data_IF_436644961965
#
_entry.id   IF_436644961965
#
_cell.length_a   1.000
_cell.length_b   1.000
_cell.length_c   1.000
_cell.angle_alpha   90.00
_cell.angle_beta   90.00
_cell.angle_gamma   90.00
#
_symmetry.space_group_name_H-M   'P 1'
#
loop_
_entity.id
_entity.type
_entity.pdbx_description
1 polymer ?
#
# COMPACT_ATOMS: atom_id res chain seq x y z
N UNK A 1 -8.07 15.24 -12.16
CA UNK A 1 -7.98 14.51 -11.00
C UNK A 1 -7.95 15.65 -9.85
N UNK A 2 -8.67 16.04 -8.67
CA UNK A 2 -8.62 16.82 -7.88
C UNK A 2 -9.32 16.39 -6.21
N UNK A 3 -8.20 15.98 -5.48
CA UNK A 3 -8.03 14.81 -4.29
C UNK A 3 -7.36 15.63 -3.34
N UNK A 4 -8.08 15.62 -2.13
CA UNK A 4 -7.07 16.20 -0.61
C UNK A 4 -7.01 15.05 0.17
N UNK A 5 -6.28 15.09 0.88
CA UNK A 5 -6.02 14.26 1.90
C UNK A 5 -5.47 14.68 3.13
N UNK A 6 -5.88 14.76 4.51
CA UNK A 6 -5.77 15.56 5.92
C UNK A 6 -5.15 14.64 6.36
N UNK A 7 -4.01 14.83 7.21
CA UNK A 7 -3.23 14.46 8.26
C UNK A 7 -4.53 13.26 9.40
N UNK A 8 -3.48 12.11 9.57
CA UNK A 8 -4.68 11.00 10.46
C UNK A 8 -5.86 10.38 9.63
N UNK A 9 -5.45 11.12 8.35
CA UNK A 9 -7.00 10.00 7.22
C UNK A 9 -6.53 8.72 7.02
N UNK A 10 -7.36 7.59 6.84
CA UNK A 10 -7.60 6.73 6.26
C UNK A 10 -7.99 6.59 5.17
N UNK A 11 -7.26 6.23 4.31
CA UNK A 11 -8.09 6.51 2.98
C UNK A 11 -7.71 4.96 1.71
N UNK A 12 -8.57 4.76 1.01
CA UNK A 12 -8.46 3.59 0.06
C UNK A 12 -8.78 4.19 -1.42
N UNK A 13 -7.56 3.78 -2.00
CA UNK A 13 -7.79 4.61 -3.04
C UNK A 13 -8.54 3.37 -4.50
N UNK A 14 -9.61 3.12 -4.66
CA UNK A 14 -9.89 1.88 -5.05
C UNK A 14 -10.15 1.75 -7.06
N UNK A 15 -9.97 0.80 -7.54
CA UNK A 15 -9.85 0.61 -9.28
C UNK A 15 -9.31 -0.64 -9.92
N UNK A 16 -10.13 -0.95 -10.77
CA UNK A 16 -9.33 -2.18 -11.79
C UNK A 16 -8.02 -1.92 -11.49
N UNK A 17 -7.51 -3.31 -12.42
CA UNK A 17 -6.08 -2.54 -12.57
C UNK A 17 -5.56 -2.13 -14.14
N UNK A 18 -4.55 -1.01 -13.67
CA UNK A 18 -4.00 0.03 -14.92
C UNK A 18 -5.14 1.60 -14.89
N UNK A 19 -5.86 1.28 -13.72
CA UNK A 19 -6.64 2.46 -13.52
C UNK A 19 -5.94 3.66 -13.19
N UNK A 20 -4.14 3.57 -12.80
CA UNK A 20 -3.61 4.93 -12.39
C UNK A 20 -3.00 4.72 -10.92
N UNK A 21 -3.66 3.89 -10.25
CA UNK A 21 -3.77 3.79 -8.65
C UNK A 21 -2.03 3.57 -8.23
N UNK A 22 -1.43 2.92 -8.96
CA UNK A 22 0.50 3.07 -8.74
C UNK A 22 0.80 4.41 -9.20
N UNK A 23 0.38 4.65 -10.15
CA UNK A 23 0.99 5.88 -10.80
C UNK A 23 0.47 7.52 -9.70
N UNK A 24 -0.37 7.40 -9.19
CA UNK A 24 -1.35 8.58 -8.09
C UNK A 24 -0.46 8.29 -7.27
N UNK A 25 -0.20 7.11 -6.20
CA UNK A 25 0.92 6.96 -5.36
C UNK A 25 1.90 7.09 -5.66
N UNK A 26 2.55 6.96 -6.93
CA UNK A 26 4.21 7.73 -7.54
C UNK A 26 4.25 9.15 -7.26
N UNK A 27 3.22 9.83 -7.33
CA UNK A 27 3.26 11.32 -7.44
C UNK A 27 2.95 11.94 -6.26
N UNK A 28 2.08 11.06 -5.44
CA UNK A 28 2.00 11.35 -4.11
C UNK A 28 3.52 11.00 -3.43
N UNK A 29 4.39 10.26 -3.56
CA UNK A 29 5.94 9.97 -3.08
C UNK A 29 6.72 11.22 -3.84
N UNK A 30 6.49 11.48 -4.91
CA UNK A 30 7.37 12.62 -5.73
C UNK A 30 8.16 11.74 -5.85
N UNK A 31 8.28 10.67 -6.56
CA UNK A 31 8.86 9.23 -7.38
C UNK A 31 8.30 9.86 -9.15
N UNK A 32 7.39 10.24 -9.41
CA UNK A 32 6.98 10.94 -10.80
C UNK A 32 6.46 12.18 -10.31
N UNK A 33 5.79 12.64 -12.05
CA UNK A 33 5.23 14.14 -11.59
C UNK A 33 3.98 14.53 -12.34
N UNK A 34 2.99 14.98 -12.19
CA UNK A 34 1.92 15.25 -12.90
C UNK A 34 1.92 16.17 -14.14
N UNK A 35 1.46 15.95 -15.28
CA UNK A 35 1.90 16.02 -16.71
C UNK A 35 1.23 17.89 -16.57
N UNK A 36 0.09 17.52 -15.77
CA UNK A 36 -0.63 18.85 -15.83
C UNK A 36 -1.41 19.15 -14.47
N UNK A 37 -1.46 20.23 -13.62
CA UNK A 37 -2.09 20.15 -12.56
C UNK A 37 -1.27 20.71 -11.76
N UNK A 38 -1.26 20.75 -10.19
CA UNK A 38 -0.21 21.09 -9.01
C UNK A 38 -0.67 19.71 -8.05
N UNK A 39 0.39 19.74 -7.56
CA UNK A 39 0.85 18.73 -6.11
C UNK A 39 1.07 19.78 -5.31
N UNK A 40 0.51 19.86 -3.69
CA UNK A 40 0.65 19.96 -2.70
C UNK A 40 1.32 18.93 -1.61
N UNK A 41 2.50 19.19 -0.91
CA UNK A 41 2.38 18.16 0.55
C UNK A 41 3.28 19.03 1.06
N UNK A 42 2.61 19.22 2.35
CA UNK A 42 2.63 19.42 3.81
C UNK A 42 2.85 21.47 3.84
N UNK A 43 2.19 21.74 2.51
CA UNK A 43 1.59 23.15 2.69
C UNK A 43 2.98 23.57 1.21
N UNK A 44 3.47 22.96 0.76
CA UNK A 44 4.07 23.45 -0.44
C UNK A 44 3.89 22.53 -1.82
N UNK A 45 4.18 23.29 -2.77
CA UNK A 45 3.74 22.84 -4.02
C UNK A 45 5.27 22.08 -4.22
N UNK A 46 5.01 21.15 -4.74
CA UNK A 46 6.20 19.75 -5.17
C UNK A 46 6.01 19.62 -6.77
N UNK A 47 8.02 19.83 -7.18
CA UNK A 47 8.08 20.24 -8.21
C UNK A 47 9.32 19.41 -7.91
N UNK A 48 9.86 18.83 -9.27
CA UNK A 48 10.64 17.63 -10.25
C UNK A 48 11.98 18.66 -9.50
N UNK A 49 12.34 19.63 -9.45
CA UNK A 49 13.53 20.71 -9.56
C UNK A 49 13.62 20.52 -8.50
N UNK A 50 12.98 20.06 -7.23
CA UNK A 50 13.24 20.38 -5.58
C UNK A 50 13.84 18.67 -5.37
N UNK A 51 13.60 17.64 -6.31
CA UNK A 51 14.13 16.31 -5.84
C UNK A 51 15.79 15.88 -6.99
N UNK A 52 15.29 17.18 -7.70
CA UNK A 52 16.75 16.78 -8.90
C UNK A 52 18.37 17.36 -8.26
N UNK A 53 18.19 17.95 -7.56
CA UNK A 53 19.25 18.64 -6.86
C UNK A 53 20.73 17.89 -6.51
N UNK A 54 21.57 17.98 -6.87
CA UNK A 54 22.71 17.42 -5.47
C UNK A 54 23.11 18.37 -4.93
N UNK A 55 21.97 19.06 -4.72
CA UNK A 55 22.21 20.16 -3.35
C UNK A 55 21.81 19.65 -2.22
N UNK A 56 21.88 19.66 -0.99
CA UNK A 56 21.39 19.54 -0.22
C UNK A 56 19.89 20.12 0.53
N UNK A 57 19.07 19.49 0.18
CA UNK A 57 17.61 20.53 -0.23
C UNK A 57 16.92 20.02 1.16
N UNK A 58 16.87 20.86 2.08
CA UNK A 58 16.01 20.70 3.26
C UNK A 58 14.78 20.07 2.88
N UNK A 59 14.07 20.87 2.20
CA UNK A 59 12.53 20.17 1.51
C UNK A 59 12.75 18.68 0.99
N UNK A 60 13.19 18.22 0.03
CA UNK A 60 13.44 16.91 0.06
C UNK A 60 13.68 15.97 0.98
N UNK A 61 14.70 16.35 2.19
CA UNK A 61 15.07 15.42 3.25
C UNK A 61 13.99 15.28 4.50
N UNK A 62 13.00 17.03 4.27
CA UNK A 62 11.82 16.66 5.44
C UNK A 62 10.94 15.58 4.87
N UNK A 63 10.63 15.84 3.22
CA UNK A 63 9.61 14.98 2.92
C UNK A 63 9.97 13.57 2.68
N UNK A 64 10.81 12.80 2.36
CA UNK A 64 11.54 11.74 2.45
C UNK A 64 11.58 11.04 4.28
N UNK A 65 11.54 11.73 4.79
CA UNK A 65 11.66 11.63 6.16
C UNK A 65 9.83 11.26 6.30
N UNK A 66 8.96 12.18 5.73
CA UNK A 66 7.80 12.24 6.48
C UNK A 66 6.57 11.29 5.06
N UNK A 67 7.47 10.91 4.60
CA UNK A 67 6.39 9.69 3.45
C UNK A 67 6.98 8.65 3.16
N UNK A 68 6.53 7.74 3.97
CA UNK A 68 6.96 6.16 3.65
C UNK A 68 6.41 5.66 2.61
N UNK A 69 6.85 4.71 1.63
CA UNK A 69 5.94 3.94 0.06
C UNK A 69 6.66 2.33 0.47
N UNK A 70 5.42 1.91 0.08
CA UNK A 70 5.14 0.70 0.34
C UNK A 70 5.11 -0.03 -1.28
N UNK A 71 5.93 -0.59 -1.87
CA UNK A 71 5.74 -0.65 -3.29
C UNK A 71 5.15 -2.32 -3.28
N UNK A 72 4.12 -2.50 -4.52
CA UNK A 72 3.47 -3.93 -4.57
C UNK A 72 3.95 -5.32 -4.29
N UNK A 73 5.19 -4.79 -5.49
CA UNK A 73 6.90 -5.67 -5.71
C UNK A 73 7.61 -5.39 -4.66
N UNK A 74 8.04 -6.32 -3.24
CA UNK A 74 9.26 -6.09 -2.75
C UNK A 74 10.28 -6.15 -3.06
N UNK A 75 10.59 -7.33 -4.35
CA UNK A 75 12.27 -7.31 -4.84
C UNK A 75 12.40 -6.25 -5.20
N UNK A 76 11.57 -4.97 -6.08
CA UNK A 76 12.61 -3.98 -6.37
C UNK A 76 12.24 -2.78 -5.59
N UNK A 77 12.24 -2.96 -3.75
CA UNK A 77 12.14 -2.36 -2.97
C UNK A 77 14.00 -3.20 -2.04
N UNK A 78 13.89 -4.17 -2.17
CA UNK A 78 14.99 -4.80 -1.47
C UNK A 78 16.09 -4.71 -2.00
N UNK A 79 17.74 -4.08 -1.58
CA UNK A 79 18.43 -4.24 -1.94
C UNK A 79 20.10 -4.28 -1.44
N UNK A 80 19.64 -4.69 -0.08
CA UNK A 80 21.36 -4.08 0.96
C UNK A 80 21.23 -5.71 0.61
N UNK A 81 22.61 -6.29 1.92
CA UNK A 81 23.27 -7.67 2.16
C UNK A 81 22.53 -8.25 3.32
N UNK A 82 21.90 -7.58 4.37
CA UNK A 82 21.27 -8.29 5.53
C UNK A 82 19.74 -7.21 5.94
N UNK A 83 19.12 -7.93 6.10
CA UNK A 83 17.79 -7.49 6.90
C UNK A 83 18.08 -6.08 7.83
N UNK A 84 19.31 -6.53 8.52
CA UNK A 84 19.99 -5.53 9.44
C UNK A 84 20.17 -4.19 8.60
N UNK A 85 20.72 -3.90 7.28
CA UNK A 85 21.53 -3.22 6.79
C UNK A 85 20.06 -2.22 6.11
N UNK A 86 18.95 -3.26 4.99
CA UNK A 86 17.92 -2.61 4.31
C UNK A 86 17.24 -1.53 5.65
N UNK A 87 17.21 -2.17 6.70
CA UNK A 87 16.18 -1.34 8.20
C UNK A 87 16.96 0.16 8.06
N UNK A 88 18.27 -0.60 8.37
CA UNK A 88 19.03 0.88 8.67
C UNK A 88 19.31 1.62 7.62
N UNK A 89 19.30 1.65 6.57
CA UNK A 89 19.34 2.48 5.22
C UNK A 89 18.75 3.73 5.43
N UNK A 90 17.43 3.75 5.70
CA UNK A 90 16.37 4.75 5.79
C UNK A 90 16.58 6.16 6.81
N UNK A 91 17.19 5.68 8.17
CA UNK A 91 18.03 6.28 9.46
C UNK A 91 19.12 6.70 8.61
N UNK A 92 20.15 6.06 8.05
CA UNK A 92 21.19 6.25 7.54
C UNK A 92 21.31 7.64 6.37
N UNK A 93 20.01 7.65 5.74
CA UNK A 93 19.78 8.66 4.65
C UNK A 93 19.45 9.70 4.96
N UNK A 94 18.96 9.40 6.56
CA UNK A 94 18.57 10.98 7.05
C UNK A 94 19.52 11.70 7.88
N UNK A 95 20.62 11.46 7.87
CA UNK A 95 21.57 11.43 8.86
C UNK A 95 21.70 11.29 10.15
N UNK A 96 21.30 10.58 10.94
CA UNK A 96 20.66 10.01 11.89
C UNK A 96 22.09 10.01 12.37
N UNK A 97 22.47 10.08 13.89
CA UNK A 97 23.62 9.15 14.75
C UNK A 97 23.88 7.74 14.86
N UNK A 98 24.92 6.74 14.41
CA UNK A 98 24.91 5.58 14.84
C UNK A 98 24.36 4.79 15.40
N UNK A 99 24.27 5.69 16.82
CA UNK A 99 23.83 4.93 17.83
C UNK A 99 22.05 4.97 17.76
N UNK A 100 21.91 6.13 17.26
CA UNK A 100 20.35 6.09 17.19
C UNK A 100 19.62 5.25 16.28
N UNK A 101 20.76 5.45 14.68
CA UNK A 101 20.29 3.55 13.62
C UNK A 101 20.10 2.57 14.30
N UNK A 102 21.49 2.72 14.72
CA UNK A 102 21.31 1.04 15.52
C UNK A 102 20.20 0.72 16.22
N UNK A 103 19.41 1.36 17.24
CA UNK A 103 18.62 1.51 18.28
C UNK A 103 17.24 1.17 17.31
N UNK A 104 16.84 2.73 16.56
CA UNK A 104 15.82 2.02 15.55
C UNK A 104 15.51 0.84 14.90
N UNK A 105 16.78 0.94 14.56
CA UNK A 105 16.67 -0.88 13.51
C UNK A 105 16.38 -2.16 14.11
N UNK A 106 16.89 -2.16 15.52
CA UNK A 106 16.31 -2.98 16.28
C UNK A 106 14.81 -2.97 16.93
N UNK A 107 14.74 -1.64 17.88
CA UNK A 107 13.39 -1.73 18.22
C UNK A 107 12.28 -1.94 16.93
N UNK A 108 12.67 -1.55 15.61
CA UNK A 108 11.33 -1.93 14.69
C UNK A 108 12.09 -3.45 13.98
N UNK A 109 12.51 -4.03 14.46
CA UNK A 109 12.69 -5.60 14.19
C UNK A 109 12.14 -6.37 15.30
N UNK A 110 12.56 -5.93 16.45
CA UNK A 110 11.46 -6.38 17.58
C UNK A 110 10.25 -6.27 17.38
N UNK A 111 9.66 -4.79 17.35
CA UNK A 111 8.09 -4.78 17.31
C UNK A 111 7.67 -5.64 15.90
N UNK A 112 8.68 -5.96 14.67
CA UNK A 112 7.09 -6.93 14.20
C UNK A 112 7.93 -8.01 13.99
N UNK A 113 8.75 -8.65 15.44
CA UNK A 113 8.95 -9.95 15.30
C UNK A 113 9.47 -10.79 14.47
N UNK A 114 10.94 -10.13 13.31
CA UNK A 114 11.99 -10.91 12.78
C UNK A 114 12.87 -10.60 13.19
N UNK A 115 13.34 -10.81 13.82
CA UNK A 115 14.57 -11.12 15.14
C UNK A 115 15.57 -12.10 13.95
N UNK A 116 14.81 -13.28 13.85
CA UNK A 116 15.44 -14.42 13.16
C UNK A 116 15.61 -13.54 12.03
N UNK A 117 15.88 -13.08 11.29
CA UNK A 117 15.85 -12.36 9.74
C UNK A 117 16.98 -11.37 9.96
N UNK A 118 17.48 -10.68 10.80
CA UNK A 118 18.25 -9.81 10.98
C UNK A 118 19.50 -10.07 10.33
N UNK A 119 20.08 -10.91 10.41
CA UNK A 119 21.39 -11.38 9.36
C UNK A 119 21.29 -11.85 8.14
N UNK A 120 19.91 -12.01 7.58
CA UNK A 120 19.75 -13.03 6.08
C UNK A 120 19.63 -12.06 5.22
N UNK A 121 20.05 -12.75 4.20
CA UNK A 121 20.16 -11.90 2.76
C UNK A 121 18.18 -11.75 2.60
N UNK A 122 17.85 -10.51 2.12
CA UNK A 122 17.00 -10.32 1.56
C UNK A 122 16.04 -11.41 0.64
N UNK A 123 17.55 -11.40 -0.29
CA UNK A 123 17.16 -12.85 -1.42
C UNK A 123 16.75 -13.92 -1.31
N UNK A 124 16.70 -13.94 0.03
CA UNK A 124 16.54 -15.31 0.90
C UNK A 124 15.05 -15.60 1.33
N UNK A 125 14.68 -14.58 1.56
CA UNK A 125 13.04 -14.23 2.18
C UNK A 125 12.01 -15.21 1.55
N UNK A 126 11.02 -15.59 2.08
CA UNK A 126 9.62 -15.82 1.82
C UNK A 126 8.88 -14.63 1.21
N UNK A 127 8.11 -14.69 0.40
CA UNK A 127 7.53 -13.04 0.10
C UNK A 127 6.71 -12.52 1.30
N UNK A 128 6.03 -13.01 2.09
CA UNK A 128 5.48 -12.83 3.15
C UNK A 128 7.01 -11.90 4.37
N UNK A 129 7.89 -12.82 4.35
CA UNK A 129 9.01 -12.28 5.05
C UNK A 129 9.76 -10.96 4.53
N UNK A 130 9.84 -11.03 3.16
CA UNK A 130 10.24 -9.77 2.44
C UNK A 130 9.42 -8.62 2.46
N UNK A 131 7.91 -8.66 2.59
CA UNK A 131 6.62 -7.57 2.66
C UNK A 131 7.00 -7.03 4.30
N UNK A 132 7.08 -7.73 5.02
CA UNK A 132 7.59 -7.38 6.55
C UNK A 132 8.83 -6.72 6.42
N UNK A 133 9.98 -7.03 5.86
CA UNK A 133 11.23 -6.19 6.23
C UNK A 133 11.00 -4.99 5.24
N UNK A 134 10.62 -4.59 4.10
CA UNK A 134 10.12 -3.53 3.55
C UNK A 134 9.21 -2.77 4.22
N UNK A 135 7.85 -3.05 5.20
CA UNK A 135 7.23 -2.59 5.99
C UNK A 135 8.55 -1.75 7.07
N UNK A 136 9.49 -3.00 7.82
CA UNK A 136 10.31 -2.33 8.85
C UNK A 136 11.22 -1.20 8.22
N UNK A 137 11.71 -1.71 7.39
CA UNK A 137 12.84 -0.41 6.59
C UNK A 137 11.57 1.02 6.24
N UNK A 138 10.62 1.23 6.03
CA UNK A 138 9.86 2.01 6.04
C UNK A 138 9.72 3.06 7.34
N UNK A 139 9.14 1.94 8.47
CA UNK A 139 8.69 2.18 9.62
C UNK A 139 9.52 2.47 10.48
N UNK A 140 11.33 2.57 9.92
CA UNK A 140 12.57 2.71 10.82
C UNK A 140 12.64 4.39 10.53
N UNK A 141 12.18 4.89 9.67
CA UNK A 141 12.21 6.38 9.22
C UNK A 141 11.19 7.13 10.39
N UNK A 142 10.33 6.51 10.58
CA UNK A 142 8.76 6.72 11.22
C UNK A 142 8.25 7.81 10.99
N UNK A 143 7.83 7.29 9.66
CA UNK A 143 6.73 8.67 8.72
C UNK A 143 5.69 9.12 9.36
N UNK A 144 5.03 10.04 9.02
CA UNK A 144 4.10 10.78 9.16
C UNK A 144 2.63 10.22 8.37
N UNK A 145 3.36 9.95 6.71
CA UNK A 145 2.09 9.24 5.81
C UNK A 145 2.69 7.94 5.20
N UNK A 146 1.93 7.24 5.19
CA UNK A 146 2.26 5.50 4.51
C UNK A 146 1.13 5.21 3.49
N UNK A 147 2.02 5.24 2.68
CA UNK A 147 1.29 5.15 0.74
C UNK A 147 1.82 3.64 0.59
N UNK A 148 0.89 2.93 0.50
CA UNK A 148 0.57 1.45 0.48
C UNK A 148 0.09 1.21 -0.83
N UNK A 149 0.93 0.40 -2.03
CA UNK A 149 0.41 0.09 -3.30
C UNK A 149 0.46 -1.95 -2.99
N UNK A 150 -0.85 -1.98 -2.92
CA UNK A 150 -1.30 -3.86 -2.96
C UNK A 150 -0.84 -4.37 -1.84
N UNK A 151 -0.94 -3.54 -0.86
CA UNK A 151 0.41 -4.36 0.47
C UNK A 151 -0.30 -5.86 0.74
N UNK A 152 -1.51 -6.04 0.90
CA UNK A 152 -1.63 -7.47 1.11
C UNK A 152 -1.62 -8.56 -0.48
N UNK A 153 -1.37 -7.99 -1.43
CA UNK A 153 -1.09 -8.69 -2.40
C UNK A 153 0.20 -9.42 -2.17
N UNK A 154 -0.35 -11.30 -3.01
CA UNK A 154 0.87 -12.56 -2.50
C UNK A 154 1.28 -12.70 -1.06
N UNK A 155 0.40 -12.11 -0.10
CA UNK A 155 0.49 -12.58 1.19
C UNK A 155 -0.66 -13.83 1.26
N UNK A 156 -0.09 -15.11 2.13
CA UNK A 156 -1.14 -15.79 2.68
C UNK A 156 -1.71 -15.32 3.98
N UNK A 157 -2.99 -16.00 4.28
CA UNK A 157 -4.26 -15.36 5.24
C UNK A 157 -3.21 -14.66 6.51
N UNK A 158 -2.49 -15.79 7.03
CA UNK A 158 -2.12 -14.95 8.20
C UNK A 158 -0.89 -13.91 8.01
N UNK A 159 -0.37 -13.54 7.11
CA UNK A 159 0.65 -12.78 7.13
C UNK A 159 -0.15 -11.29 6.88
N UNK A 160 -1.65 -11.36 5.89
CA UNK A 160 -2.60 -10.53 5.73
C UNK A 160 -3.20 -10.27 6.58
N UNK A 161 -3.83 -11.04 7.72
CA UNK A 161 -4.16 -10.52 9.18
C UNK A 161 -3.50 -9.53 10.15
N UNK A 162 -1.70 -10.16 10.19
CA UNK A 162 -1.16 -9.44 10.64
C UNK A 162 -0.80 -8.11 10.31
N UNK A 163 -0.89 -7.67 8.65
CA UNK A 163 -0.60 -6.57 7.89
C UNK A 163 -1.97 -5.90 8.65
N UNK A 164 -2.59 -6.30 8.41
CA UNK A 164 -4.35 -5.61 8.40
C UNK A 164 -4.22 -4.91 9.99
N UNK A 165 -3.99 -5.47 10.90
CA UNK A 165 -4.08 -5.11 12.35
C UNK A 165 -2.61 -3.98 12.24
N UNK A 166 -1.64 -4.08 12.10
CA UNK A 166 -0.61 -3.51 11.68
C UNK A 166 -0.75 -1.66 11.35
N UNK A 167 -1.84 -2.27 10.04
CA UNK A 167 -1.86 -1.01 9.75
C UNK A 167 -3.03 -0.20 10.96
N UNK A 168 -3.94 -0.68 11.63
CA UNK A 168 -4.66 -0.35 11.96
C UNK A 168 -4.18 0.18 13.51
N UNK A 169 -3.24 -0.03 14.10
CA UNK A 169 -2.23 0.16 15.10
C UNK A 169 -1.57 1.36 14.69
N UNK A 170 -1.31 1.66 13.19
CA UNK A 170 -0.47 2.92 12.83
C UNK A 170 -1.44 3.87 12.79
N UNK A 171 -2.74 4.14 12.26
CA UNK A 171 -3.54 4.40 12.30
C UNK A 171 -4.23 5.02 13.62
N UNK A 172 -4.33 4.08 14.76
CA UNK A 172 -4.53 4.55 16.01
C UNK A 172 -3.42 5.48 16.82
N UNK A 173 -1.98 5.44 16.29
CA UNK A 173 -1.02 6.14 16.09
C UNK A 173 -1.29 7.24 15.69
N UNK A 174 -2.09 7.75 15.26
CA UNK A 174 -2.16 9.37 14.06
C UNK A 174 -1.75 9.29 12.79
N UNK A 175 -1.22 8.19 12.59
CA UNK A 175 -0.48 8.30 11.00
C UNK A 175 -1.63 8.39 9.75
N UNK A 176 -1.08 9.06 8.59
CA UNK A 176 -1.78 9.00 7.64
C UNK A 176 -1.85 7.90 6.97
N UNK A 177 -2.15 7.02 6.07
CA UNK A 177 -2.22 6.00 5.29
C UNK A 177 -3.50 6.05 4.39
N UNK A 178 -2.71 5.73 3.10
CA UNK A 178 -3.17 5.77 2.04
C UNK A 178 -2.90 4.67 0.87
N UNK A 179 -3.88 3.86 1.05
CA UNK A 179 -3.92 1.96 0.60
C UNK A 179 -4.34 2.25 -0.96
N UNK A 180 -3.38 1.87 -1.88
CA UNK A 180 -4.31 1.60 -3.13
C UNK A 180 -4.38 0.22 -3.18
N UNK A 181 -5.39 -0.32 -3.60
CA UNK A 181 -5.91 -1.65 -3.83
C UNK A 181 -7.20 -2.05 -4.47
N UNK A 182 -7.41 -2.76 -5.32
CA UNK A 182 -8.71 -3.58 -5.21
C UNK A 182 -9.10 -4.90 -5.00
N UNK A 183 -8.92 -5.14 -3.77
CA UNK A 183 -8.99 -6.32 -3.24
C UNK A 183 -10.03 -5.50 -2.08
N UNK A 184 -11.21 -5.76 -1.87
CA UNK A 184 -12.29 -4.82 -1.60
C UNK A 184 -12.51 -6.00 0.09
N UNK A 185 -11.95 -7.13 0.38
CA UNK A 185 -12.16 -7.89 1.39
C UNK A 185 -11.58 -6.84 3.24
N UNK A 186 -10.68 -6.05 2.50
CA UNK A 186 -9.73 -5.38 3.76
C UNK A 186 -10.05 -3.84 4.04
N UNK A 187 -10.96 -3.50 2.54
CA UNK A 187 -10.86 -2.04 2.37
C UNK A 187 -11.67 -0.91 3.80
N UNK A 188 -13.00 -2.36 4.18
CA UNK A 188 -13.36 -1.62 5.35
C UNK A 188 -12.71 -1.68 7.09
N UNK A 189 -11.90 -2.61 6.90
CA UNK A 189 -10.77 -2.97 8.32
C UNK A 189 -9.98 -1.69 7.80
N UNK A 190 -9.62 -1.40 7.13
CA UNK A 190 -8.22 -0.11 7.05
C UNK A 190 -8.40 1.23 6.99
N UNK A 191 -9.47 1.46 6.73
CA UNK A 191 -9.93 2.41 5.72
C UNK A 191 -11.71 3.44 6.33
N UNK A 192 -11.17 4.90 6.54
CA UNK A 192 -12.92 5.53 6.77
C UNK A 192 -13.42 5.72 5.63
N UNK A 193 -12.21 6.27 4.18
CA UNK A 193 -12.78 7.15 3.35
C UNK A 193 -13.02 6.04 1.97
N UNK A 194 -12.96 5.91 0.93
CA UNK A 194 -12.71 5.18 -0.11
C UNK A 194 -12.64 6.20 -1.53
N UNK A 195 -12.21 5.91 -2.38
CA UNK A 195 -11.71 6.64 -3.68
C UNK A 195 -11.93 5.89 -4.71
N UNK A 196 -12.58 5.96 -5.61
CA UNK A 196 -12.66 5.03 -6.86
C UNK A 196 -12.15 5.21 -8.21
N UNK A 197 -11.64 5.21 -8.67
CA UNK A 197 -10.84 5.45 -9.76
C UNK A 197 -10.79 4.46 -10.96
N UNK A 198 -11.90 4.99 -12.02
CA UNK A 198 -12.27 4.30 -13.39
C UNK A 198 -10.86 4.15 -14.20
N UNK A 199 -11.35 3.56 -15.35
CA UNK A 199 -10.47 3.05 -16.15
C UNK A 199 -9.91 3.96 -16.96
N UNK A 200 -10.89 5.17 -16.84
CA UNK A 200 -10.70 6.25 -17.50
C UNK A 200 -10.09 7.43 -16.81
N UNK A 201 -9.44 6.85 -15.86
CA UNK A 201 -8.41 7.50 -15.12
C UNK A 201 -8.72 8.90 -13.93
N UNK A 202 -10.46 8.71 -14.22
CA UNK A 202 -11.13 9.90 -13.10
C UNK A 202 -11.15 9.27 -11.81
N UNK A 203 -12.00 10.57 -11.09
CA UNK A 203 -12.25 9.85 -9.76
C UNK A 203 -13.95 9.79 -10.09
N UNK A 204 -14.50 8.55 -9.57
CA UNK A 204 -15.51 8.40 -10.05
C UNK A 204 -16.45 8.81 -9.01
N UNK A 205 -16.34 8.55 -7.37
CA UNK A 205 -16.29 8.99 -6.18
C UNK A 205 -15.34 8.80 -5.12
N UNK A 206 -15.77 9.74 -4.06
CA UNK A 206 -14.98 10.15 -3.00
C UNK A 206 -15.88 10.41 -2.13
N UNK A 207 -15.84 9.69 -1.36
CA UNK A 207 -16.99 9.43 -0.04
C UNK A 207 -16.59 8.51 0.92
N UNK A 208 -17.22 8.43 2.31
CA UNK A 208 -16.91 7.28 3.29
C UNK A 208 -17.05 5.97 2.67
N UNK A 209 -15.93 4.74 3.47
CA UNK A 209 -16.07 3.72 2.99
C UNK A 209 -17.36 3.02 2.72
N UNK A 210 -18.15 3.00 3.91
CA UNK A 210 -19.38 2.06 3.93
C UNK A 210 -20.26 2.51 2.82
N UNK A 211 -21.06 3.61 2.23
CA UNK A 211 -21.31 4.27 1.31
C UNK A 211 -20.70 3.16 -0.08
N UNK A 212 -19.55 3.72 -0.78
CA UNK A 212 -18.94 3.49 -0.84
C UNK A 212 -19.10 1.97 -1.60
N UNK A 213 -18.62 0.99 -0.46
CA UNK A 213 -18.69 -0.86 -0.32
C UNK A 213 -19.98 -1.53 -0.31
N UNK A 214 -21.23 -0.75 -0.02
CA UNK A 214 -22.61 -0.58 -0.33
C UNK A 214 -23.21 -0.47 -1.69
N UNK A 215 -22.50 0.28 -2.54
CA UNK A 215 -22.61 0.33 -4.23
C UNK A 215 -22.61 -0.27 -4.89
N UNK A 216 -23.31 -1.61 -5.01
CA UNK A 216 -22.99 -2.39 -5.83
C UNK A 216 -22.35 -1.81 -7.55
N UNK A 217 -23.20 -0.88 -7.76
CA UNK A 217 -23.37 -0.58 -9.28
C UNK A 217 -22.16 0.14 -9.52
N UNK A 218 -22.16 0.76 -8.97
CA UNK A 218 -20.77 1.61 -8.78
C UNK A 218 -19.21 0.79 -8.97
N UNK A 219 -19.37 -0.54 -7.87
CA UNK A 219 -18.20 -1.55 -7.96
C UNK A 219 -18.33 -1.95 -9.68
N UNK A 220 -19.42 -2.23 -9.80
CA UNK A 220 -19.39 -3.21 -11.63
C UNK A 220 -18.96 -1.92 -12.42
N UNK A 221 -19.44 -1.03 -12.44
CA UNK A 221 -19.24 0.56 -13.18
C UNK A 221 -17.58 0.42 -13.05
N UNK A 222 -16.89 0.19 -11.97
CA UNK A 222 -15.43 0.38 -12.16
C UNK A 222 -14.89 -0.61 -12.09
N UNK A 223 -15.10 -2.08 -12.29
CA UNK A 223 -14.94 -3.36 -12.25
C UNK A 223 -14.04 -3.62 -11.45
N UNK A 224 -14.98 -3.41 -10.18
CA UNK A 224 -14.32 -4.11 -8.97
C UNK A 224 -15.14 -5.49 -8.51
N UNK A 225 -16.10 -5.24 -9.27
CA UNK A 225 -16.73 -6.76 -9.15
C UNK A 225 -17.53 -6.97 -10.49
N UNK A 226 -17.67 -8.34 -10.26
CA UNK A 226 -18.34 -9.15 -11.83
C UNK A 226 -19.79 -9.50 -11.50
N UNK A 227 -20.53 -10.16 -12.70
CA UNK A 227 -21.57 -11.05 -12.48
C UNK A 227 -21.15 -11.98 -13.29
N UNK A 228 -21.12 -13.32 -12.51
CA UNK A 228 -21.30 -14.73 -13.19
C UNK A 228 -22.39 -15.31 -12.89
N UNK A 229 -22.68 -15.94 -14.47
CA UNK A 229 -24.42 -16.49 -14.29
C UNK A 229 -23.34 -17.96 -14.68
N UNK A 230 -23.78 -18.73 -13.46
CA UNK A 230 -23.62 -20.24 -13.92
C UNK A 230 -24.56 -21.01 -14.13
N UNK A 231 -24.58 -22.18 -15.14
CA UNK A 231 -25.50 -23.06 -15.91
C UNK A 231 -25.17 -24.67 -14.86
N UNK A 232 -25.98 -25.24 -14.07
CA UNK A 232 -26.02 -26.34 -13.41
C UNK A 232 -27.51 -27.08 -13.88
N UNK A 233 -27.23 -27.76 -14.86
CA UNK A 233 -27.94 -28.22 -16.08
C UNK A 233 -29.20 -27.70 -16.50
N UNK A 234 -30.45 -27.07 -16.08
CA UNK A 234 -31.52 -26.47 -16.28
C UNK A 234 -31.22 -25.36 -15.42
N UNK A 235 -31.48 -25.16 -14.48
CA UNK A 235 -31.23 -23.65 -13.53
C UNK A 235 -29.94 -23.05 -13.93
N UNK A 236 -30.08 -21.85 -13.98
CA UNK A 236 -29.51 -20.61 -13.87
C UNK A 236 -29.55 -19.91 -12.76
N UNK A 237 -28.18 -19.77 -12.14
CA UNK A 237 -27.92 -18.85 -11.07
C UNK A 237 -27.19 -17.66 -10.96
N UNK A 238 -27.26 -16.79 -10.70
CA UNK A 238 -26.25 -15.30 -10.65
C UNK A 238 -25.73 -15.27 -9.06
N UNK A 239 -24.13 -15.10 -9.08
CA UNK A 239 -23.56 -14.64 -8.06
C UNK A 239 -22.57 -13.31 -8.13
N UNK A 240 -22.35 -12.83 -7.01
CA UNK A 240 -21.89 -11.47 -7.01
C UNK A 240 -20.27 -11.95 -6.90
N UNK A 241 -18.82 -11.56 -8.00
CA UNK A 241 -17.82 -12.12 -7.16
C UNK A 241 -16.99 -10.56 -7.51
N UNK A 242 -15.72 -10.43 -6.52
CA UNK A 242 -14.69 -9.56 -6.48
C UNK A 242 -13.77 -10.37 -6.93
N UNK A 243 -12.58 -9.38 -7.64
CA UNK A 243 -11.69 -9.70 -8.74
C UNK A 243 -10.30 -10.23 -8.02
N UNK A 244 -10.42 -10.43 -6.68
CA UNK A 244 -9.81 -10.48 -5.84
C UNK A 244 -9.52 -12.46 -5.56
N UNK A 245 -10.76 -13.44 -5.97
CA UNK A 245 -10.78 -14.32 -6.00
C UNK A 245 -10.11 -15.58 -7.12
N UNK A 246 -8.75 -15.73 -6.72
CA UNK A 246 -8.60 -17.06 -7.64
C UNK A 246 -9.51 -17.96 -7.79
N UNK A 247 -9.89 -18.48 -8.65
CA UNK A 247 -11.23 -19.88 -8.95
C UNK A 247 -10.41 -21.33 -8.80
N UNK A 248 -9.73 -21.72 -7.61
CA UNK A 248 -9.88 -23.08 -7.56
C UNK A 248 -11.00 -24.00 -7.55
N UNK A 249 -10.95 -24.01 -8.98
CA UNK A 249 -12.20 -25.35 -9.75
C UNK A 249 -11.73 -26.53 -8.83
N UNK A 250 -11.78 -27.05 -7.49
CA UNK A 250 -12.05 -28.28 -7.51
C UNK A 250 -13.38 -29.17 -8.08
N UNK A 251 -13.15 -29.80 -8.84
CA UNK A 251 -13.50 -30.87 -9.89
C UNK A 251 -13.76 -31.89 -8.71
N UNK A 252 -14.54 -32.27 -8.17
CA UNK A 252 -14.98 -33.38 -7.12
C UNK A 252 -15.37 -34.44 -8.30
N UNK A 253 -14.93 -35.82 -7.92
CA UNK A 253 -15.02 -36.89 -8.70
C UNK A 253 -16.75 -37.44 -8.98
N UNK A 254 -17.20 -37.37 -10.14
CA UNK A 254 -18.35 -37.22 -10.39
C UNK A 254 -18.78 -38.75 -9.67
N UNK A 255 -20.23 -38.96 -8.77
CA UNK A 255 -20.59 -40.39 -8.53
C UNK A 255 -21.56 -40.97 -10.24
N UNK A 256 -21.03 -41.92 -10.13
CA UNK A 256 -21.52 -42.51 -11.37
C UNK A 256 -23.15 -43.16 -10.74
#
# INVERSE_FOLDING_TARGET
MTLSVRAGEQVAILGANGSGKSTLLSILNALTYPTSGEFYAFGNLVKEEMFDTLEDNEFNRSFRKKVGFLFQNPDIQLFSSTVFDEIAFGPLQLDLPPEEVQKRTEEVIAMLGIENLRDRAPHMLSGGEKKKVCIAAILSTNPDVLLLDEPTGGLDPRSQIWLIELIQELAKCGKTIITATHDLDIVEQISTRAIVVGEDHTIHVDSDCASVMGNLDLLMEANLIHRHMHRHGKLLHEHLHAHSKEHDHMHGPGVV
#
